data_IF_604909753797
#
_entry.id   IF_604909753797
#
_cell.length_a   1.000
_cell.length_b   1.000
_cell.length_c   1.000
_cell.angle_alpha   90.00
_cell.angle_beta   90.00
_cell.angle_gamma   90.00
#
_symmetry.space_group_name_H-M   'P 1'
#
loop_
_entity.id
_entity.type
_entity.pdbx_description
1 polymer ?
#
# COMPACT_ATOMS: atom_id res chain seq x y z
N UNK A 1 2.46 38.11 19.63
CA UNK A 1 1.84 36.31 20.05
C UNK A 1 1.21 35.83 18.83
N UNK A 2 0.44 36.57 18.36
CA UNK A 2 -0.89 36.34 17.05
C UNK A 2 -0.38 35.59 16.11
N UNK A 3 1.00 36.39 15.48
CA UNK A 3 1.72 36.12 14.34
C UNK A 3 2.05 34.60 14.42
N UNK A 4 2.54 34.20 15.34
CA UNK A 4 3.21 32.59 15.58
C UNK A 4 2.28 31.91 15.62
N UNK A 5 0.85 31.74 16.12
CA UNK A 5 -0.25 30.73 16.24
C UNK A 5 -0.64 30.82 14.74
N UNK A 6 -0.95 31.96 13.85
CA UNK A 6 -1.14 31.63 12.74
C UNK A 6 -0.12 30.50 12.10
N UNK A 7 0.96 30.73 12.28
CA UNK A 7 1.83 29.60 11.45
C UNK A 7 1.66 27.85 11.47
N UNK A 8 1.63 27.93 12.99
CA UNK A 8 1.08 26.94 13.65
C UNK A 8 -0.06 26.25 13.47
N UNK A 9 -1.25 26.85 12.90
CA UNK A 9 -2.25 26.79 12.48
C UNK A 9 -2.24 26.16 10.85
N UNK A 10 -1.62 26.78 10.43
CA UNK A 10 -1.35 26.79 9.10
C UNK A 10 -0.56 25.03 8.74
N UNK A 11 0.39 24.92 9.69
CA UNK A 11 0.99 23.93 9.44
C UNK A 11 -0.02 22.68 9.90
N UNK A 12 -0.76 22.55 10.83
CA UNK A 12 -1.36 21.80 11.50
C UNK A 12 -2.85 21.23 10.02
N UNK A 13 -3.11 22.15 9.34
CA UNK A 13 -4.00 22.44 8.14
C UNK A 13 -3.26 21.68 6.92
N UNK A 14 -1.60 21.28 7.00
CA UNK A 14 -1.07 20.85 5.74
C UNK A 14 -0.38 19.47 6.49
N UNK A 15 -0.84 19.26 7.65
CA UNK A 15 0.11 18.16 8.48
C UNK A 15 -0.76 16.89 8.49
N UNK A 16 -2.35 16.87 7.93
CA UNK A 16 -2.91 16.46 7.29
C UNK A 16 -2.11 15.29 6.44
N UNK A 17 -1.04 14.82 7.07
CA UNK A 17 0.30 13.59 6.14
C UNK A 17 -0.68 12.91 6.19
N UNK A 18 -1.13 12.40 5.17
CA UNK A 18 -1.77 11.21 4.33
C UNK A 18 -0.91 10.00 5.28
N UNK A 19 -1.36 9.47 5.94
CA UNK A 19 0.41 8.51 6.38
C UNK A 19 -0.53 7.08 5.48
N UNK A 20 0.44 7.06 4.75
CA UNK A 20 0.84 6.27 3.32
C UNK A 20 1.97 4.96 4.17
N UNK A 21 1.39 3.98 3.94
CA UNK A 21 1.98 2.55 4.22
C UNK A 21 2.36 1.74 3.28
N UNK A 22 3.21 0.89 3.28
CA UNK A 22 3.96 -0.13 1.93
C UNK A 22 3.71 -1.18 2.18
N UNK A 23 3.52 -2.61 1.42
CA UNK A 23 3.65 -3.58 2.02
C UNK A 23 3.04 -4.55 0.34
N UNK A 24 2.99 -5.71 0.89
CA UNK A 24 2.14 -6.83 -0.28
C UNK A 24 0.87 -6.57 -0.93
N UNK A 25 0.54 -6.48 -1.57
CA UNK A 25 -0.87 -6.91 -1.95
C UNK A 25 -1.71 -7.73 -2.02
N UNK A 26 -3.37 -7.96 -0.68
CA UNK A 26 -3.37 -9.00 -0.75
C UNK A 26 -4.62 -9.50 -2.00
N UNK A 27 -3.99 -10.62 -2.35
CA UNK A 27 -5.18 -10.69 -3.79
C UNK A 27 -6.05 -11.59 -2.88
N UNK A 28 -6.39 -12.32 -3.92
CA UNK A 28 -7.64 -13.54 -3.20
C UNK A 28 -7.45 -14.41 -2.68
N UNK A 29 -8.22 -14.50 -1.46
CA UNK A 29 -8.47 -16.02 -0.53
C UNK A 29 -7.22 -15.65 0.94
N UNK A 30 -7.00 -14.46 1.18
CA UNK A 30 -5.83 -14.31 1.81
C UNK A 30 -4.47 -14.21 1.63
N UNK A 31 -4.32 -14.64 0.29
CA UNK A 31 -3.12 -14.89 -0.47
C UNK A 31 -2.44 -13.33 -0.89
N UNK A 32 -0.71 -13.69 -0.83
CA UNK A 32 -0.25 -12.14 -1.76
C UNK A 32 -1.10 -12.36 -2.95
N UNK A 33 -1.14 -11.13 -3.67
CA UNK A 33 -1.33 -10.99 -5.39
C UNK A 33 -0.21 -11.74 -5.73
N UNK A 34 -0.27 -12.63 -7.13
CA UNK A 34 0.59 -12.91 -7.85
C UNK A 34 0.74 -11.98 -9.16
N UNK A 35 2.13 -12.06 -9.45
CA UNK A 35 2.74 -11.34 -10.88
C UNK A 35 4.11 -12.33 -11.33
N UNK A 36 3.89 -13.52 -10.94
CA UNK A 36 4.60 -14.60 -12.15
C UNK A 36 4.58 -14.55 -13.32
N UNK A 37 3.49 -14.81 -13.98
CA UNK A 37 2.81 -14.94 -15.29
C UNK A 37 2.29 -13.50 -16.15
N UNK A 38 2.07 -12.29 -15.14
CA UNK A 38 1.68 -11.44 -15.47
C UNK A 38 2.74 -9.86 -15.96
N UNK A 39 2.06 -9.30 -17.14
CA UNK A 39 2.76 -7.88 -17.59
C UNK A 39 3.80 -7.35 -16.60
N UNK A 40 5.40 -6.33 -17.01
CA UNK A 40 6.01 -5.95 -16.35
C UNK A 40 5.06 -4.95 -15.72
N UNK A 41 4.02 -3.89 -16.16
CA UNK A 41 3.72 -3.37 -15.40
C UNK A 41 2.30 -3.55 -14.38
N UNK A 42 1.94 -4.77 -14.30
CA UNK A 42 0.77 -5.34 -13.47
C UNK A 42 0.85 -4.89 -12.18
N UNK A 43 1.81 -5.24 -11.36
CA UNK A 43 1.84 -4.55 -9.97
C UNK A 43 1.86 -3.04 -9.42
N UNK A 44 2.14 -2.25 -10.80
CA UNK A 44 2.39 -0.40 -10.98
C UNK A 44 0.69 -0.23 -11.21
N UNK A 45 -0.01 -1.09 -11.83
CA UNK A 45 -1.23 -0.91 -12.09
C UNK A 45 -2.40 -1.24 -10.64
N UNK A 46 -2.27 -2.03 -10.54
CA UNK A 46 -3.02 -2.61 -9.14
C UNK A 46 -2.08 -1.37 -7.95
N UNK A 47 -1.33 -1.41 -7.88
CA UNK A 47 -0.96 -0.52 -6.89
C UNK A 47 -1.31 0.58 -6.83
N UNK A 48 -1.79 1.23 -8.20
CA UNK A 48 -2.21 2.53 -8.35
C UNK A 48 -3.49 2.53 -8.47
N UNK A 49 -4.48 1.08 -8.67
CA UNK A 49 -5.73 1.12 -8.43
C UNK A 49 -6.31 1.52 -7.09
N UNK A 50 -5.39 1.29 -6.15
CA UNK A 50 -5.37 1.07 -4.56
C UNK A 50 -5.57 2.12 -4.00
N UNK A 51 -4.99 3.36 -4.94
CA UNK A 51 -4.74 4.50 -4.56
C UNK A 51 -3.05 4.66 -4.34
N UNK A 52 -2.07 3.20 -4.11
CA UNK A 52 -0.81 3.33 -4.30
C UNK A 52 0.12 4.22 -5.39
N UNK A 53 1.15 5.35 -5.10
CA UNK A 53 1.50 5.92 -5.82
C UNK A 53 2.48 5.00 -6.90
N UNK A 54 2.89 3.55 -7.06
CA UNK A 54 3.73 3.05 -7.58
C UNK A 54 3.82 1.57 -6.88
N UNK A 55 4.22 0.37 -7.70
CA UNK A 55 4.80 -0.96 -6.81
C UNK A 55 5.04 -2.41 -8.08
N UNK A 56 5.96 -2.96 -7.50
CA UNK A 56 6.76 -3.89 -8.58
C UNK A 56 6.49 -5.74 -8.01
N UNK A 57 6.91 -5.98 -9.21
CA UNK A 57 6.84 -7.61 -8.76
C UNK A 57 7.96 -7.98 -7.91
N UNK A 58 7.63 -8.10 -6.91
CA UNK A 58 8.65 -8.38 -5.40
C UNK A 58 9.10 -9.86 -5.50
N UNK A 59 10.09 -10.50 -5.86
CA UNK A 59 10.98 -11.83 -5.82
C UNK A 59 10.32 -12.76 -7.16
N UNK A 60 9.72 -11.73 -8.26
CA UNK A 60 9.13 -12.36 -9.22
C UNK A 60 8.12 -13.23 -8.80
N UNK A 61 7.24 -12.93 -7.70
CA UNK A 61 5.95 -14.20 -7.10
C UNK A 61 4.83 -13.00 -6.49
N UNK A 62 5.32 -11.73 -5.97
CA UNK A 62 4.11 -10.83 -5.40
C UNK A 62 3.99 -9.45 -5.71
N UNK A 63 3.00 -8.78 -5.73
CA UNK A 63 2.92 -7.44 -6.20
C UNK A 63 3.63 -6.65 -4.93
N UNK A 64 4.37 -6.00 -4.96
CA UNK A 64 4.77 -5.25 -3.70
C UNK A 64 4.39 -3.58 -3.87
N UNK A 65 3.87 -2.50 -2.98
CA UNK A 65 3.11 -1.37 -3.55
C UNK A 65 4.07 -0.66 -2.53
N UNK A 66 4.07 0.90 -2.99
CA UNK A 66 4.68 2.27 -2.05
C UNK A 66 3.60 2.96 -2.36
N UNK A 67 3.81 3.94 -0.79
CA UNK A 67 2.62 4.78 -0.44
C UNK A 67 1.11 4.68 -0.72
N UNK A 68 0.91 3.65 0.13
CA UNK A 68 -0.56 3.29 -0.24
C UNK A 68 -1.58 3.98 1.07
N UNK A 69 -2.92 4.30 0.80
CA UNK A 69 -3.04 5.02 1.93
C UNK A 69 -3.65 4.11 2.79
N UNK A 70 -3.22 4.55 4.41
CA UNK A 70 -4.02 3.78 5.42
C UNK A 70 -5.11 2.59 5.73
N UNK A 71 -6.10 3.03 4.78
CA UNK A 71 -7.30 2.51 4.45
C UNK A 71 -7.61 1.06 3.92
N UNK A 72 -6.34 1.07 3.02
CA UNK A 72 -6.04 -0.07 1.84
C UNK A 72 -5.87 -1.12 3.25
N UNK A 73 -6.03 -2.76 3.03
CA UNK A 73 -5.99 -3.41 3.52
C UNK A 73 -4.49 -3.93 2.78
N UNK A 74 -3.38 -4.40 2.98
CA UNK A 74 -2.62 -5.18 2.90
C UNK A 74 -2.17 -6.55 3.26
N UNK A 75 -1.35 -7.31 2.23
CA UNK A 75 -1.20 -8.70 3.21
C UNK A 75 -0.45 -8.44 4.23
N UNK A 76 -0.66 -9.41 5.36
CA UNK A 76 -0.07 -9.25 6.53
C UNK A 76 0.14 -10.94 6.68
N UNK A 77 1.17 -11.34 7.42
CA UNK A 77 1.80 -12.81 7.72
C UNK A 77 0.79 -13.48 8.36
N UNK A 78 -0.03 -12.52 9.49
CA UNK A 78 -0.79 -13.33 10.41
C UNK A 78 -1.53 -13.64 9.92
N UNK A 79 -2.84 -12.90 9.21
CA UNK A 79 -3.76 -13.63 8.36
C UNK A 79 -3.65 -14.15 7.29
N UNK A 80 -2.22 -14.38 6.63
CA UNK A 80 -2.13 -15.53 5.66
C UNK A 80 -2.77 -17.00 5.69
N UNK A 81 -3.09 -17.20 4.76
CA UNK A 81 -4.67 -18.02 4.26
C UNK A 81 -4.24 -19.01 3.55
N UNK A 82 -2.71 -18.32 2.73
CA UNK A 82 -1.89 -19.11 1.77
C UNK A 82 -0.72 -20.37 2.13
N UNK A 83 -1.12 -21.73 1.52
CA UNK A 83 -0.36 -22.74 1.88
C UNK A 83 -0.81 -23.69 3.07
N UNK A 84 -1.52 -23.01 3.81
CA UNK A 84 -2.00 -23.93 4.92
C UNK A 84 -2.94 -24.93 4.48
N UNK A 85 -2.23 -25.78 4.18
CA UNK A 85 -3.30 -27.23 3.85
C UNK A 85 -4.33 -27.43 4.72
N UNK A 86 -5.61 -27.82 4.67
CA UNK A 86 -6.69 -28.40 5.31
C UNK A 86 -6.87 -29.49 5.84
#
# INVERSE_FOLDING_TARGET
MTRFVLFISCFFLIGMVVECKEGYLLGSRGCKMNCLTRPEKFCELECSLVGGENGYCAYWLACYCYNVPESVKLWESDTNECGKRK
#
